data_IF_864845690440
#
_entry.id   IF_864845690440
#
_cell.length_a   1.000
_cell.length_b   1.000
_cell.length_c   1.000
_cell.angle_alpha   90.00
_cell.angle_beta   90.00
_cell.angle_gamma   90.00
#
_symmetry.space_group_name_H-M   'P 1'
#
loop_
_entity.id
_entity.type
_entity.pdbx_description
1 polymer ?
#
# COMPACT_ATOMS: atom_id res chain seq x y z
N UNK A 1 -7.25 -11.35 33.14
CA UNK A 1 -8.19 -9.86 33.20
C UNK A 1 -6.75 -8.77 33.78
N UNK A 2 -5.80 -8.83 34.70
CA UNK A 2 -5.44 -7.63 34.94
C UNK A 2 -4.01 -7.91 33.38
N UNK A 3 -3.13 -8.59 33.46
CA UNK A 3 -2.18 -8.74 32.72
C UNK A 3 -2.54 -8.63 31.20
N UNK A 4 -3.74 -9.35 31.08
CA UNK A 4 -4.41 -8.78 29.34
C UNK A 4 -4.52 -7.17 29.40
N UNK A 5 -4.88 -6.56 30.36
CA UNK A 5 -5.34 -4.98 30.61
C UNK A 5 -3.86 -4.27 30.66
N UNK A 6 -2.97 -4.70 31.20
CA UNK A 6 -1.84 -4.37 31.01
C UNK A 6 -0.80 -4.23 29.83
N UNK A 7 -1.33 -5.69 28.82
CA UNK A 7 -0.88 -5.89 27.84
C UNK A 7 -1.48 -4.97 26.80
N UNK A 8 -2.99 -5.01 26.97
CA UNK A 8 -3.46 -4.29 25.50
C UNK A 8 -3.21 -2.56 26.33
N UNK A 9 -2.32 -2.07 27.13
CA UNK A 9 -2.30 -0.68 27.07
C UNK A 9 -1.16 -0.38 26.98
N UNK A 10 0.47 -1.20 27.25
CA UNK A 10 1.42 -1.39 26.84
C UNK A 10 1.24 -1.50 24.85
N UNK A 11 0.30 -2.23 24.54
CA UNK A 11 0.10 -1.98 23.13
C UNK A 11 0.17 -1.21 22.78
N UNK A 12 -1.28 -0.81 23.01
CA UNK A 12 -1.97 1.04 22.76
C UNK A 12 -0.65 2.03 23.19
N UNK A 13 -0.22 2.11 23.87
CA UNK A 13 0.92 3.07 24.57
C UNK A 13 1.67 2.98 23.04
N UNK A 14 2.40 2.07 22.50
CA UNK A 14 3.34 1.45 21.79
C UNK A 14 2.84 2.13 20.71
N UNK A 15 2.08 1.77 19.84
CA UNK A 15 0.95 2.41 18.84
C UNK A 15 1.12 3.62 18.96
N UNK A 16 0.30 4.59 19.75
CA UNK A 16 0.51 5.86 20.18
C UNK A 16 1.50 6.73 19.52
N UNK A 17 2.80 6.05 20.37
CA UNK A 17 4.41 6.47 20.35
C UNK A 17 4.32 6.44 18.79
N UNK A 18 4.55 4.99 18.31
CA UNK A 18 4.69 4.89 16.59
C UNK A 18 4.16 5.76 15.84
N UNK A 19 2.52 6.44 16.07
CA UNK A 19 1.68 7.29 15.18
C UNK A 19 2.35 8.35 15.12
N UNK A 20 2.13 8.78 16.21
CA UNK A 20 3.05 9.89 16.57
C UNK A 20 4.39 9.92 16.26
N UNK A 21 5.35 9.39 15.76
CA UNK A 21 6.54 9.51 14.60
C UNK A 21 6.26 9.63 13.47
N UNK A 22 5.01 8.90 13.06
CA UNK A 22 4.69 8.53 11.59
C UNK A 22 4.24 10.48 11.21
N UNK A 23 3.33 10.88 12.03
CA UNK A 23 2.66 11.98 11.70
C UNK A 23 3.86 12.88 11.67
N UNK A 24 4.93 13.04 12.35
CA UNK A 24 6.23 13.83 12.45
C UNK A 24 6.74 14.04 11.14
N UNK A 25 6.94 12.35 10.56
CA UNK A 25 8.04 12.06 9.51
C UNK A 25 6.43 12.40 8.08
N UNK A 26 5.05 12.64 7.88
CA UNK A 26 4.06 13.19 7.65
C UNK A 26 4.65 14.50 7.34
N UNK A 27 4.40 15.50 8.10
CA UNK A 27 4.37 16.68 8.85
C UNK A 27 6.44 17.34 7.74
N UNK A 28 7.07 16.76 7.81
CA UNK A 28 8.65 16.62 7.00
C UNK A 28 8.26 16.69 5.43
N UNK A 29 7.45 15.63 5.06
CA UNK A 29 7.09 14.69 3.81
C UNK A 29 6.43 16.30 3.19
N UNK A 30 5.28 16.87 4.01
CA UNK A 30 4.44 17.38 3.36
C UNK A 30 5.02 18.66 3.41
N UNK A 31 6.12 19.40 4.44
CA UNK A 31 6.84 20.42 3.95
C UNK A 31 7.33 20.25 2.83
N UNK A 32 8.10 19.22 2.92
CA UNK A 32 9.33 19.12 1.40
C UNK A 32 8.04 18.96 -0.15
N UNK A 33 6.83 18.83 -0.37
CA UNK A 33 6.19 19.10 -0.72
C UNK A 33 5.55 20.49 -1.48
N UNK A 34 5.22 21.24 -0.31
CA UNK A 34 4.69 22.83 0.18
C UNK A 34 5.77 23.22 -0.89
N UNK A 35 7.44 22.88 -0.72
CA UNK A 35 8.39 24.13 -0.73
C UNK A 35 8.02 24.22 -2.22
N UNK A 36 7.47 22.73 -3.21
CA UNK A 36 7.25 22.58 -4.77
C UNK A 36 6.38 22.55 -4.96
N UNK A 37 5.08 23.11 -4.55
CA UNK A 37 3.82 22.87 -5.29
C UNK A 37 3.28 21.86 -5.25
N UNK A 38 3.65 20.58 -4.84
CA UNK A 38 3.13 19.16 -5.13
C UNK A 38 2.58 18.60 -4.53
N UNK A 39 1.15 18.61 -4.85
CA UNK A 39 -0.23 17.84 -4.24
C UNK A 39 0.42 16.47 -3.90
N UNK A 40 -0.07 15.94 -2.32
CA UNK A 40 0.07 14.98 -1.58
C UNK A 40 -1.37 14.51 -1.19
N UNK A 41 -1.69 13.19 -1.08
CA UNK A 41 -3.02 13.11 -0.16
C UNK A 41 -2.60 11.83 0.27
N UNK A 42 -2.53 11.67 1.91
CA UNK A 42 -2.54 10.88 2.62
C UNK A 42 -3.61 9.55 2.36
N UNK A 43 -2.99 8.23 2.20
CA UNK A 43 -3.97 7.50 2.54
C UNK A 43 -3.58 6.38 3.16
N UNK A 44 -4.62 5.48 3.49
CA UNK A 44 -4.41 4.26 4.30
C UNK A 44 -4.56 4.70 5.58
N UNK A 45 -3.12 4.27 6.71
CA UNK A 45 -3.33 4.42 7.89
C UNK A 45 -3.39 5.93 8.43
N UNK A 46 -2.83 6.40 8.11
CA UNK A 46 -2.51 7.65 8.22
C UNK A 46 -3.73 8.61 8.26
N UNK A 47 -4.96 8.37 6.80
CA UNK A 47 -6.05 8.95 6.86
C UNK A 47 -6.52 9.07 7.56
N UNK A 48 -6.99 7.02 7.68
CA UNK A 48 -7.63 6.81 8.86
C UNK A 48 -7.57 7.38 10.05
N UNK A 49 -6.42 7.37 11.08
CA UNK A 49 -6.19 7.59 11.79
C UNK A 49 -6.79 8.93 12.11
N UNK A 50 -6.50 9.95 11.42
CA UNK A 50 -6.65 11.42 11.71
C UNK A 50 -8.44 10.89 11.27
N UNK A 51 -8.42 10.85 10.56
CA UNK A 51 -10.08 11.27 10.47
C UNK A 51 -11.37 10.48 10.55
N UNK A 52 -10.85 9.00 10.90
CA UNK A 52 -12.02 7.96 11.65
C UNK A 52 -11.67 7.28 13.29
N UNK A 53 -10.49 7.23 13.22
CA UNK A 53 -10.05 6.79 14.93
C UNK A 53 -9.70 7.99 15.45
N UNK A 54 -10.18 9.48 14.96
CA UNK A 54 -9.80 10.62 15.90
C UNK A 54 -8.02 10.73 16.61
N UNK A 55 -7.34 10.30 15.84
CA UNK A 55 -6.05 10.22 16.50
C UNK A 55 -5.78 10.32 17.72
N UNK A 56 -6.04 8.95 18.27
CA UNK A 56 -5.56 8.10 19.84
C UNK A 56 -4.79 7.13 19.57
N UNK A 57 -3.82 6.35 18.67
CA UNK A 57 -2.92 5.42 18.59
C UNK A 57 -4.10 4.29 18.48
N UNK A 58 -5.14 4.17 18.10
CA UNK A 58 -6.18 3.15 18.03
C UNK A 58 -5.78 2.08 16.38
N UNK A 59 -5.70 3.16 15.36
CA UNK A 59 -5.69 2.37 14.28
C UNK A 59 -3.75 2.23 14.07
N UNK A 60 -3.13 1.20 14.67
CA UNK A 60 -1.77 0.82 14.45
C UNK A 60 -1.66 1.30 13.06
N UNK A 61 -0.14 2.29 13.18
CA UNK A 61 0.15 1.92 11.36
C UNK A 61 1.85 1.24 11.57
N UNK A 62 2.66 0.77 10.47
CA UNK A 62 3.68 0.67 10.39
C UNK A 62 4.63 1.27 9.12
N UNK A 63 3.55 2.00 8.12
CA UNK A 63 4.09 2.95 7.26
C UNK A 63 3.45 3.84 7.20
N UNK A 64 4.16 5.17 6.19
CA UNK A 64 3.54 6.32 5.87
C UNK A 64 3.28 6.17 4.49
N UNK A 65 1.97 6.07 4.02
CA UNK A 65 1.37 6.09 2.91
C UNK A 65 0.74 7.32 1.93
N UNK A 66 1.65 8.01 1.45
CA UNK A 66 1.13 8.88 0.43
C UNK A 66 0.45 8.75 -1.27
N UNK A 67 0.01 9.52 -1.80
CA UNK A 67 -0.27 9.25 -3.31
C UNK A 67 -0.43 10.79 -4.05
N UNK A 68 0.25 10.84 -4.95
CA UNK A 68 0.30 11.62 -5.61
C UNK A 68 0.73 11.43 -7.37
N UNK A 69 0.59 12.33 -8.15
CA UNK A 69 0.93 12.13 -9.75
C UNK A 69 2.31 11.13 -9.87
N UNK A 70 2.14 10.99 -11.03
CA UNK A 70 3.52 9.73 -11.22
C UNK A 70 4.57 11.17 -11.37
N UNK A 71 4.67 11.88 -12.31
CA UNK A 71 5.62 12.91 -12.16
C UNK A 71 6.04 13.90 -10.91
N UNK A 72 4.88 13.92 -10.29
CA UNK A 72 5.42 14.16 -8.82
C UNK A 72 6.15 13.24 -7.44
N UNK A 73 5.32 12.37 -7.61
CA UNK A 73 6.23 11.22 -6.98
C UNK A 73 7.71 10.60 -7.30
N UNK A 74 7.92 10.95 -8.66
CA UNK A 74 9.55 10.83 -8.81
C UNK A 74 10.81 11.99 -8.52
N UNK A 75 9.62 13.32 -8.30
CA UNK A 75 10.71 14.50 -8.09
C UNK A 75 10.69 14.56 -6.55
N UNK A 76 9.47 14.35 -5.71
CA UNK A 76 9.77 14.01 -4.20
C UNK A 76 10.19 13.11 -3.92
N UNK A 77 10.52 11.86 -4.44
CA UNK A 77 11.51 11.12 -4.22
C UNK A 77 13.16 11.50 -4.05
N UNK A 78 13.49 12.48 -5.11
CA UNK A 78 14.48 12.66 -5.63
C UNK A 78 14.79 14.11 -4.07
N UNK A 79 13.66 14.76 -4.19
CA UNK A 79 14.05 16.15 -3.06
C UNK A 79 14.02 15.29 -1.64
N UNK A 80 13.46 14.40 -1.32
CA UNK A 80 13.39 13.71 -0.38
C UNK A 80 14.87 12.61 -0.12
N UNK A 81 15.85 12.49 -0.73
CA UNK A 81 16.98 12.38 -0.89
C UNK A 81 17.57 13.05 -0.32
N UNK A 82 17.56 14.11 -0.96
CA UNK A 82 18.34 15.39 -0.59
C UNK A 82 18.37 15.88 0.81
N UNK A 83 17.10 15.77 1.33
CA UNK A 83 16.74 15.95 2.80
C UNK A 83 17.00 14.63 3.80
N UNK A 84 17.89 13.88 3.45
CA UNK A 84 18.69 12.97 4.06
C UNK A 84 17.97 11.37 4.75
N UNK A 85 16.33 11.51 3.55
CA UNK A 85 15.88 10.01 3.62
C UNK A 85 16.84 9.11 2.64
N UNK A 86 16.46 7.99 3.26
CA UNK A 86 17.15 6.88 2.30
C UNK A 86 16.08 6.38 1.57
N UNK A 87 16.42 5.30 0.46
CA UNK A 87 15.73 4.83 -0.71
C UNK A 87 16.51 2.92 -0.88
N UNK A 88 15.86 2.48 -1.24
CA UNK A 88 16.08 1.09 -2.10
C UNK A 88 16.29 1.86 -3.29
N UNK A 89 17.33 1.36 -3.70
CA UNK A 89 18.11 1.95 -5.26
C UNK A 89 17.09 1.21 -6.41
N UNK A 90 16.30 2.03 -7.60
CA UNK A 90 16.08 1.22 -8.36
C UNK A 90 17.10 -0.32 -9.09
N UNK A 91 16.34 -1.04 -9.06
CA UNK A 91 17.28 -2.30 -9.26
C UNK A 91 18.16 -1.76 -10.81
N UNK A 92 17.10 -1.35 -11.47
CA UNK A 92 18.52 -1.28 -12.98
C UNK A 92 17.55 0.48 -13.86
N UNK A 93 18.14 0.64 -14.71
CA UNK A 93 17.69 2.13 -15.72
C UNK A 93 16.38 1.28 -16.43
N UNK A 94 16.36 0.35 -16.69
CA UNK A 94 15.28 -0.49 -17.24
C UNK A 94 14.27 -0.18 -16.09
N UNK A 95 14.58 -0.87 -14.96
CA UNK A 95 13.33 -1.22 -14.25
C UNK A 95 12.96 0.30 -13.48
N UNK A 96 13.62 1.30 -13.70
CA UNK A 96 13.33 2.69 -13.45
C UNK A 96 12.07 3.30 -14.52
N UNK A 97 12.64 2.88 -15.86
CA UNK A 97 11.95 3.17 -17.26
C UNK A 97 10.35 2.59 -16.81
N UNK A 98 10.65 0.86 -16.34
CA UNK A 98 8.77 0.61 -16.46
C UNK A 98 8.11 0.77 -15.14
N UNK A 99 9.19 0.93 -14.05
CA UNK A 99 8.57 1.68 -12.54
C UNK A 99 7.50 2.99 -13.41
N UNK A 100 7.98 3.81 -13.94
CA UNK A 100 6.88 5.00 -14.56
C UNK A 100 5.78 4.34 -14.88
N UNK A 101 5.85 3.85 -15.86
CA UNK A 101 4.63 3.04 -16.94
C UNK A 101 3.70 1.89 -16.30
N UNK A 102 4.29 0.96 -15.39
CA UNK A 102 3.72 -0.04 -14.71
C UNK A 102 4.04 -0.45 -13.25
N UNK A 103 4.64 0.87 -12.43
CA UNK A 103 4.65 0.68 -10.80
C UNK A 103 3.62 0.80 -10.39
N UNK A 104 3.73 0.87 -9.23
CA UNK A 104 2.66 1.25 -8.05
C UNK A 104 3.17 2.45 -7.04
N UNK A 105 4.07 2.20 -6.76
CA UNK A 105 4.64 3.38 -5.61
C UNK A 105 6.39 3.15 -5.96
N UNK A 106 6.90 4.47 -5.77
CA UNK A 106 8.31 4.47 -5.92
C UNK A 106 8.87 3.41 -4.67
N UNK A 107 10.51 3.15 -5.20
CA UNK A 107 11.04 2.31 -4.46
C UNK A 107 10.97 2.74 -2.80
N UNK A 108 10.51 2.16 -1.85
CA UNK A 108 10.48 1.94 -0.27
C UNK A 108 11.46 3.34 -0.21
N UNK A 109 10.90 3.95 1.02
CA UNK A 109 12.11 5.31 1.12
C UNK A 109 12.12 4.63 3.15
N UNK A 110 12.89 5.43 3.58
CA UNK A 110 13.12 5.36 4.94
C UNK A 110 13.72 6.82 5.73
N UNK A 111 13.62 7.32 7.09
CA UNK A 111 13.88 7.88 8.16
C UNK A 111 13.76 7.19 9.63
N UNK A 112 14.58 7.43 10.49
CA UNK A 112 14.93 7.11 11.64
C UNK A 112 14.37 5.45 11.52
N UNK A 113 14.44 5.29 10.80
CA UNK A 113 13.45 3.40 11.24
C UNK A 113 12.09 3.72 10.83
N UNK A 114 11.83 4.68 10.36
CA UNK A 114 10.33 4.60 9.62
C UNK A 114 10.10 4.41 8.38
N UNK A 115 9.10 3.64 7.92
CA UNK A 115 9.01 3.46 6.24
C UNK A 115 7.52 4.51 5.42
N UNK A 116 8.33 4.78 4.22
CA UNK A 116 7.61 5.93 3.76
C UNK A 116 7.06 5.56 2.29
N UNK A 117 6.14 5.10 1.68
CA UNK A 117 5.72 4.90 0.06
C UNK A 117 5.11 5.63 -0.33
N UNK A 118 5.59 6.08 -1.55
CA UNK A 118 4.93 7.43 -2.16
C UNK A 118 4.45 6.36 -3.60
N UNK A 119 2.82 6.37 -3.30
CA UNK A 119 2.14 5.83 -4.52
C UNK A 119 1.85 6.99 -6.13
N UNK A 120 1.97 6.34 -6.60
CA UNK A 120 1.40 7.28 -7.40
C UNK A 120 0.39 6.14 -8.89
N UNK A 121 0.21 5.13 -7.96
CA UNK A 121 -0.81 4.10 -8.49
C UNK A 121 -1.48 3.37 -7.24
N UNK A 122 -2.47 3.08 -7.24
CA UNK A 122 -3.24 2.45 -6.01
C UNK A 122 -3.31 0.59 -5.98
N UNK A 123 -3.11 0.43 -7.61
CA UNK A 123 -2.57 -1.02 -7.90
C UNK A 123 -2.47 -1.02 -9.28
N UNK A 124 -1.85 -2.44 -9.03
CA UNK A 124 -0.74 -2.62 -10.32
C UNK A 124 -1.80 -3.14 -11.81
N UNK A 125 -2.85 -3.02 -11.09
CA UNK A 125 -3.75 -3.08 -12.71
C UNK A 125 -3.66 -2.18 -13.34
N UNK A 126 -3.84 -2.36 -15.06
CA UNK A 126 -4.48 -1.65 -16.61
C UNK A 126 -5.03 -0.33 -15.76
N UNK A 127 -6.06 -0.76 -14.79
CA UNK A 127 -7.18 0.47 -14.96
C UNK A 127 -6.82 1.29 -13.76
N UNK A 128 -6.18 2.34 -14.41
CA UNK A 128 -6.11 3.15 -13.11
C UNK A 128 -6.68 4.30 -12.92
N UNK A 129 -8.17 4.29 -13.42
CA UNK A 129 -9.13 5.39 -13.38
C UNK A 129 -9.50 5.47 -11.80
N UNK A 130 -9.59 4.91 -10.62
CA UNK A 130 -9.88 5.27 -9.62
C UNK A 130 -8.43 5.70 -9.23
N UNK A 131 -7.51 5.40 -9.25
CA UNK A 131 -6.09 6.38 -8.85
C UNK A 131 -6.50 8.03 -9.30
N UNK A 132 -7.07 8.07 -11.17
CA UNK A 132 -6.99 9.23 -11.48
C UNK A 132 -7.98 10.08 -10.78
N UNK A 133 -9.20 9.38 -10.57
CA UNK A 133 -10.35 9.74 -10.21
C UNK A 133 -9.56 10.60 -8.72
N UNK A 134 -9.02 9.89 -7.71
CA UNK A 134 -8.57 9.81 -6.28
C UNK A 134 -7.64 11.21 -6.58
N UNK A 135 -6.57 11.30 -7.26
CA UNK A 135 -6.10 12.95 -7.51
C UNK A 135 -6.94 14.21 -7.78
N UNK A 136 -7.60 13.60 -8.75
CA UNK A 136 -7.78 14.66 -9.52
C UNK A 136 -9.26 15.38 -8.91
N UNK A 137 -9.79 14.54 -8.14
CA UNK A 137 -10.80 15.39 -6.99
C UNK A 137 -11.01 14.91 -5.72
N UNK A 138 -9.63 15.51 -5.40
CA UNK A 138 -9.12 15.61 -4.02
C UNK A 138 -9.14 17.08 -3.78
N UNK A 139 -10.19 17.74 -3.44
CA UNK A 139 -9.88 19.11 -3.09
C UNK A 139 -10.77 19.49 -2.19
N UNK A 140 -10.66 18.52 -0.79
CA UNK A 140 -10.68 19.01 0.80
C UNK A 140 -9.55 18.92 1.34
N UNK A 141 -9.20 20.03 2.10
CA UNK A 141 -7.85 19.96 2.79
C UNK A 141 -7.90 18.71 3.83
N UNK A 142 -6.70 17.94 3.79
CA UNK A 142 -6.77 17.34 4.95
C UNK A 142 -6.14 17.64 5.97
N UNK A 143 -7.34 17.80 7.03
CA UNK A 143 -7.00 17.83 8.57
C UNK A 143 -5.50 18.33 9.26
N UNK A 144 -5.22 19.21 9.62
CA UNK A 144 -3.98 19.72 10.12
C UNK A 144 -2.98 19.63 8.98
N UNK A 145 -3.40 19.04 8.00
CA UNK A 145 -2.36 19.19 6.83
C UNK A 145 -2.13 20.87 6.06
N UNK A 146 -1.20 21.05 5.77
CA UNK A 146 -0.54 22.09 4.91
C UNK A 146 -1.62 22.51 3.37
N UNK A 147 -1.08 23.72 2.70
CA UNK A 147 -1.99 23.82 1.39
C UNK A 147 -1.99 22.76 0.39
N UNK A 148 -0.90 22.04 0.45
CA UNK A 148 -0.59 21.07 -0.65
C UNK A 148 -1.26 19.81 -0.32
N UNK A 149 -1.81 19.60 1.01
CA UNK A 149 -2.33 18.45 1.12
C UNK A 149 -4.00 18.35 1.18
N UNK A 150 -3.86 17.35 0.74
CA UNK A 150 -5.64 17.04 0.66
C UNK A 150 -6.19 15.50 1.01
N UNK A 151 -7.13 15.32 1.62
CA UNK A 151 -8.59 14.45 1.30
C UNK A 151 -8.77 13.65 0.05
N UNK A 152 -8.77 11.98 -0.05
CA UNK A 152 -9.18 12.12 -1.25
C UNK A 152 -10.80 11.99 -0.85
N UNK A 153 -11.88 11.37 -1.70
CA UNK A 153 -13.36 11.62 -2.15
C UNK A 153 -13.81 10.22 -1.13
N UNK A 154 -14.39 10.48 0.05
CA UNK A 154 -15.02 9.21 0.86
C UNK A 154 -15.19 8.04 -0.15
N UNK A 155 -15.90 8.09 -1.42
CA UNK A 155 -16.77 6.63 -2.08
C UNK A 155 -15.56 6.17 -2.47
N UNK A 156 -14.15 6.77 -2.98
CA UNK A 156 -13.17 6.34 -3.79
C UNK A 156 -12.52 5.59 -2.49
N UNK A 157 -12.24 6.15 -1.52
CA UNK A 157 -11.08 5.74 -0.63
C UNK A 157 -12.13 4.96 -0.29
N UNK A 158 -12.96 4.57 0.13
CA UNK A 158 -13.89 3.54 0.27
C UNK A 158 -13.63 1.99 -0.80
N UNK A 159 -13.81 2.40 -1.54
CA UNK A 159 -13.30 1.39 -3.03
C UNK A 159 -12.13 1.13 -2.79
N UNK A 160 -10.99 1.90 -2.73
CA UNK A 160 -9.61 1.39 -2.65
C UNK A 160 -9.40 0.66 -1.48
N UNK A 161 -10.03 0.78 -0.10
CA UNK A 161 -10.03 -0.41 0.63
C UNK A 161 -10.62 -1.47 0.78
N UNK A 162 -11.78 -1.67 -0.06
CA UNK A 162 -12.33 -2.93 0.02
C UNK A 162 -11.34 -3.45 -1.43
N UNK A 163 -11.05 -3.01 -2.22
CA UNK A 163 -9.88 -3.52 -3.17
C UNK A 163 -8.36 -3.96 -2.18
N UNK A 164 -7.92 -3.23 -1.67
CA UNK A 164 -7.12 -3.34 -0.50
C UNK A 164 -7.40 -4.56 0.78
N UNK A 165 -8.60 -4.84 1.06
CA UNK A 165 -8.48 -5.76 1.60
C UNK A 165 -8.60 -7.21 0.99
N UNK A 166 -9.36 -7.06 0.23
CA UNK A 166 -9.24 -8.25 -1.18
C UNK A 166 -8.00 -8.99 -1.57
N UNK A 167 -6.83 -7.59 -1.72
CA UNK A 167 -5.62 -7.83 -2.14
C UNK A 167 -4.77 -8.89 -0.91
N UNK A 168 -5.28 -8.20 0.61
CA UNK A 168 -4.68 -8.89 1.45
C UNK A 168 -5.39 -9.93 2.11
N UNK A 169 -6.38 -10.80 1.42
CA UNK A 169 -7.14 -11.84 1.86
C UNK A 169 -6.47 -12.81 0.89
N UNK A 170 -6.51 -12.62 -0.60
CA UNK A 170 -5.94 -13.14 -1.58
C UNK A 170 -4.48 -13.43 -1.38
N UNK A 171 -3.59 -12.66 -0.88
CA UNK A 171 -2.35 -13.04 -0.66
C UNK A 171 -2.16 -13.51 0.98
N UNK A 172 -2.98 -13.99 1.55
CA UNK A 172 -3.09 -14.88 2.69
C UNK A 172 -2.76 -13.35 3.75
N UNK A 173 -2.52 -12.76 3.79
CA UNK A 173 -1.77 -11.71 5.03
C UNK A 173 -3.40 -10.49 5.34
N UNK A 174 -4.46 -11.39 5.16
CA UNK A 174 -5.56 -11.14 5.80
C UNK A 174 -5.47 -10.57 7.21
N UNK A 175 -5.86 -9.04 7.52
CA UNK A 175 -6.05 -8.20 8.93
C UNK A 175 -7.88 -8.34 9.43
N UNK A 176 -7.73 -8.50 10.78
CA UNK A 176 -9.48 -7.72 10.83
C UNK A 176 -9.82 -6.59 11.33
N UNK A 177 -7.92 -5.42 11.13
CA UNK A 177 -8.30 -4.14 11.40
C UNK A 177 -8.27 -3.49 10.15
N UNK A 178 -8.34 -4.08 8.78
CA UNK A 178 -9.11 -3.50 7.34
C UNK A 178 -10.36 -3.62 7.12
N UNK A 179 -10.86 -5.05 7.93
CA UNK A 179 -12.53 -4.65 8.04
C UNK A 179 -12.93 -3.29 9.19
N UNK A 180 -12.21 -3.31 10.25
CA UNK A 180 -13.03 -2.01 11.47
C UNK A 180 -12.63 -0.51 10.45
N UNK A 181 -11.56 -0.97 9.36
CA UNK A 181 -11.57 0.54 8.86
C UNK A 181 -12.75 0.57 8.18
N UNK A 182 -13.07 -0.19 7.26
CA UNK A 182 -14.31 -0.14 6.84
C UNK A 182 -15.76 -0.20 7.64
N UNK A 183 -15.85 -0.80 8.14
CA UNK A 183 -16.67 -0.63 9.53
C UNK A 183 -16.94 1.09 9.93
N UNK A 184 -15.96 1.62 10.49
CA UNK A 184 -15.84 2.77 11.19
C UNK A 184 -16.28 3.93 9.87
N UNK A 185 -15.82 3.61 8.57
CA UNK A 185 -16.19 4.51 7.59
C UNK A 185 -17.56 4.29 7.71
N UNK A 186 -18.64 3.03 7.48
CA UNK A 186 -19.61 2.87 7.35
C UNK A 186 -20.59 3.77 8.99
N UNK A 187 -19.80 3.26 9.68
CA UNK A 187 -20.64 3.71 11.05
C UNK A 187 -20.91 5.36 10.64
N UNK A 188 -19.62 5.83 10.49
CA UNK A 188 -19.23 7.46 10.07
C UNK A 188 -20.06 8.08 9.12
N UNK A 189 -20.45 7.56 8.39
CA UNK A 189 -20.86 8.42 7.03
C UNK A 189 -21.84 7.63 6.52
N UNK A 190 -22.93 6.26 7.20
CA UNK A 190 -23.92 6.02 6.90
C UNK A 190 -24.70 5.98 5.63
N UNK A 191 -25.62 5.92 5.44
CA UNK A 191 -26.20 6.49 3.99
C UNK A 191 -25.66 7.95 3.03
N UNK A 192 -25.04 8.69 3.47
CA UNK A 192 -24.22 9.59 2.78
C UNK A 192 -23.18 8.79 2.08
N UNK A 193 -22.47 7.54 2.40
CA UNK A 193 -21.35 6.52 1.55
C UNK A 193 -22.37 5.68 0.71
N UNK A 194 -23.17 4.63 1.68
CA UNK A 194 -23.97 3.53 1.39
C UNK A 194 -25.28 4.05 0.77
N UNK A 195 -25.37 4.39 -0.79
CA UNK A 195 -26.20 5.23 -1.77
C UNK A 195 -26.14 5.02 -3.28
N UNK A 196 -26.83 5.11 -4.12
CA UNK A 196 -26.57 4.75 -5.30
C UNK A 196 -25.56 5.29 -6.06
N UNK A 197 -24.73 6.30 -5.60
CA UNK A 197 -23.57 7.09 -6.13
C UNK A 197 -22.60 6.34 -6.13
N UNK A 198 -22.29 5.52 -4.98
CA UNK A 198 -20.96 4.62 -4.55
C UNK A 198 -21.48 3.55 -5.59
N UNK A 199 -22.61 2.57 -5.79
CA UNK A 199 -22.94 1.53 -6.45
C UNK A 199 -22.60 2.07 -7.97
N UNK A 200 -22.76 2.93 -8.66
CA UNK A 200 -22.52 3.66 -9.99
C UNK A 200 -21.18 3.85 -9.94
N UNK A 201 -20.95 4.02 -8.86
CA UNK A 201 -19.39 4.31 -9.28
C UNK A 201 -18.64 3.42 -9.45
N UNK A 202 -18.49 2.13 -8.48
CA UNK A 202 -18.17 0.62 -8.31
C UNK A 202 -18.22 0.03 -9.89
N UNK A 203 -19.90 -0.31 -10.05
CA UNK A 203 -20.10 -0.49 -11.80
C UNK A 203 -19.54 0.11 -12.38
N UNK A 204 -19.07 1.41 -12.79
CA UNK A 204 -18.35 1.91 -13.58
C UNK A 204 -16.84 1.98 -13.72
N UNK A 205 -16.07 1.50 -12.49
CA UNK A 205 -14.93 0.98 -12.02
C UNK A 205 -14.77 -0.50 -11.86
N UNK A 206 -15.88 -1.07 -12.20
CA UNK A 206 -15.75 -2.75 -12.65
C UNK A 206 -15.07 -3.26 -11.26
N UNK A 207 -15.82 -2.82 -10.37
CA UNK A 207 -15.71 -2.95 -8.42
C UNK A 207 -16.62 -3.71 -7.82
N UNK A 208 -18.15 -3.44 -8.85
CA UNK A 208 -19.56 -3.96 -7.94
C UNK A 208 -19.48 -5.26 -7.70
N UNK A 209 -19.08 -6.53 -7.58
CA UNK A 209 -18.61 -7.37 -7.20
C UNK A 209 -18.26 -7.57 -6.13
N UNK A 210 -16.81 -6.74 -5.88
CA UNK A 210 -15.85 -6.81 -4.88
C UNK A 210 -16.57 -6.30 -4.28
N UNK A 211 -17.13 -4.81 -4.18
CA UNK A 211 -17.78 -4.19 -3.51
C UNK A 211 -19.05 -5.01 -2.42
N UNK A 212 -20.19 -5.73 -3.30
CA UNK A 212 -21.03 -6.42 -2.69
C UNK A 212 -20.60 -7.37 -1.83
N UNK A 213 -19.60 -8.19 -2.37
CA UNK A 213 -19.28 -9.44 -1.21
C UNK A 213 -18.50 -9.19 0.14
N UNK A 214 -17.78 -7.73 0.15
CA UNK A 214 -17.18 -7.30 1.24
C UNK A 214 -18.21 -6.56 2.20
N UNK A 215 -19.29 -6.37 1.54
CA UNK A 215 -20.40 -5.62 2.65
C UNK A 215 -21.35 -6.85 3.18
N UNK A 216 -21.52 -8.24 2.14
CA UNK A 216 -22.16 -9.07 2.62
C UNK A 216 -21.12 -9.53 3.85
N UNK A 217 -20.08 -10.05 3.68
CA UNK A 217 -19.08 -10.15 4.74
C UNK A 217 -19.00 -9.51 5.94
N UNK A 218 -19.42 -7.67 5.92
CA UNK A 218 -19.01 -7.00 7.00
C UNK A 218 -20.68 -6.98 7.47
N UNK A 219 -21.72 -7.39 6.88
CA UNK A 219 -23.34 -7.82 7.08
C UNK A 219 -23.28 -9.02 8.14
N UNK A 220 -22.99 -10.12 7.60
CA UNK A 220 -22.80 -11.60 8.23
C UNK A 220 -21.93 -11.68 9.04
N UNK A 221 -20.96 -11.64 9.48
CA UNK A 221 -19.84 -11.51 10.24
C UNK A 221 -19.53 -10.39 11.52
N UNK A 222 -20.01 -9.22 11.41
CA UNK A 222 -20.42 -7.90 12.12
C UNK A 222 -21.10 -7.36 12.71
N UNK A 223 -22.16 -7.72 11.87
CA UNK A 223 -23.67 -6.76 12.40
C UNK A 223 -23.81 -6.31 11.50
N UNK A 224 -22.98 -5.73 10.45
CA UNK A 224 -23.36 -4.17 9.76
C UNK A 224 -24.74 -4.25 8.67
N UNK A 225 -24.91 -2.87 9.86
CA UNK A 225 -26.46 -2.80 8.51
C UNK A 225 -25.90 -2.02 7.19
N UNK A 226 -26.35 -2.80 5.88
CA UNK A 226 -25.47 -2.46 4.67
C UNK A 226 -27.22 -2.42 4.18
N UNK A 227 -27.68 -2.56 4.10
CA UNK A 227 -29.42 -2.25 3.57
C UNK A 227 -29.71 -3.22 2.85
N UNK A 228 -29.12 -4.63 2.50
CA UNK A 228 -29.20 -5.22 1.30
C UNK A 228 -28.59 -5.48 0.44
N UNK A 229 -27.67 -4.49 0.24
CA UNK A 229 -26.33 -4.35 -0.77
C UNK A 229 -25.64 -5.83 -1.08
N UNK A 230 -25.09 -6.38 0.17
CA UNK A 230 -24.44 -7.27 0.08
C UNK A 230 -25.10 -8.32 -0.38
N UNK A 231 -23.93 -8.67 -1.15
CA UNK A 231 -24.41 -10.42 -1.82
C UNK A 231 -23.11 -11.25 -1.62
N UNK A 232 -23.22 -12.83 -0.07
CA UNK A 232 -21.98 -13.09 -0.20
C UNK A 232 -22.64 -14.35 -0.44
N UNK A 233 -21.06 -14.96 -1.20
CA UNK A 233 -21.44 -16.74 -1.63
C UNK A 233 -20.77 -17.28 -0.68
N UNK A 234 -21.52 -18.62 -0.38
CA UNK A 234 -20.84 -19.55 0.51
C UNK A 234 -19.57 -19.75 0.45
N UNK A 235 -19.11 -19.92 -0.38
CA UNK A 235 -17.91 -19.93 -0.93
C UNK A 235 -16.87 -19.15 -0.40
N UNK A 236 -16.89 -17.56 -0.44
CA UNK A 236 -16.55 -16.62 0.19
C UNK A 236 -16.71 -16.44 1.98
N UNK A 237 -17.60 -16.77 2.06
CA UNK A 237 -18.25 -16.58 3.64
C UNK A 237 -16.65 -18.26 3.96
N UNK A 238 -16.99 -19.19 3.80
CA UNK A 238 -15.76 -20.29 4.24
C UNK A 238 -14.86 -19.85 4.15
N UNK A 239 -14.56 -18.80 3.02
CA UNK A 239 -12.60 -18.44 2.80
C UNK A 239 -13.01 -17.79 4.46
N UNK A 240 -13.43 -16.41 4.45
CA UNK A 240 -13.66 -16.01 5.47
C UNK A 240 -13.30 -16.90 7.17
N UNK A 241 -14.50 -17.74 7.34
CA UNK A 241 -14.47 -18.61 8.34
C UNK A 241 -12.91 -19.31 8.62
N UNK A 242 -12.28 -19.97 7.54
CA UNK A 242 -11.36 -20.42 7.48
C UNK A 242 -9.79 -19.51 8.11
N UNK A 243 -10.11 -18.21 7.31
CA UNK A 243 -9.16 -16.60 7.80
C UNK A 243 -8.96 -16.82 9.35
N UNK A 244 -10.53 -16.72 9.89
CA UNK A 244 -10.28 -16.46 11.10
C UNK A 244 -10.43 -17.75 12.17
N UNK A 245 -10.31 -18.95 11.63
CA UNK A 245 -10.44 -20.13 12.69
C UNK A 245 -9.02 -20.97 12.16
N UNK A 246 -8.29 -20.28 11.39
CA UNK A 246 -6.91 -20.74 11.05
C UNK A 246 -5.85 -20.23 11.07
N UNK A 247 -5.25 -20.11 12.59
CA UNK A 247 -3.67 -19.58 12.66
C UNK A 247 -3.02 -19.92 11.35
N UNK A 248 -2.20 -18.74 10.72
CA UNK A 248 -1.43 -18.92 9.73
C UNK A 248 -0.53 -20.15 9.39
N UNK A 249 -1.17 -20.88 8.68
CA UNK A 249 0.10 -21.86 7.93
C UNK A 249 0.82 -20.46 6.80
N UNK A 250 2.34 -20.74 6.66
CA UNK A 250 2.54 -19.66 6.47
C UNK A 250 2.31 -19.81 4.74
N UNK A 251 2.00 -18.71 4.17
CA UNK A 251 0.94 -18.39 3.08
C UNK A 251 2.51 -17.94 1.94
N UNK A 252 3.57 -18.84 2.56
CA UNK A 252 4.95 -19.08 1.25
C UNK A 252 4.84 -19.34 0.15
N UNK A 253 3.90 -20.45 -0.19
CA UNK A 253 3.62 -21.39 -1.13
C UNK A 253 3.08 -21.17 -2.16
N UNK A 254 2.30 -20.42 -2.20
CA UNK A 254 1.46 -19.97 -3.04
C UNK A 254 1.55 -18.73 -4.06
N UNK A 255 2.59 -17.91 -3.34
CA UNK A 255 3.15 -16.42 -3.69
C UNK A 255 3.49 -16.66 -5.65
N UNK A 256 2.67 -16.19 -6.31
CA UNK A 256 3.61 -15.84 -7.40
C UNK A 256 4.79 -14.87 -7.19
N UNK A 257 5.58 -14.82 -7.81
CA UNK A 257 7.66 -13.90 -7.91
C UNK A 257 6.97 -12.51 -8.27
N UNK A 258 7.09 -11.58 -7.17
CA UNK A 258 6.40 -10.07 -7.66
C UNK A 258 6.62 -9.93 -8.89
N UNK A 259 7.82 -10.17 -9.95
CA UNK A 259 8.36 -9.89 -11.01
C UNK A 259 7.31 -11.01 -11.77
N UNK A 260 7.18 -11.89 -11.70
CA UNK A 260 5.66 -12.74 -12.44
C UNK A 260 4.60 -12.01 -12.83
N UNK A 261 4.08 -11.48 -11.57
CA UNK A 261 2.99 -10.64 -11.67
C UNK A 261 2.99 -9.14 -12.15
N UNK A 262 4.26 -8.58 -12.08
CA UNK A 262 5.04 -7.50 -12.87
C UNK A 262 4.67 -8.00 -14.20
N UNK A 263 5.69 -8.72 -14.80
CA UNK A 263 5.76 -9.19 -16.11
C UNK A 263 4.47 -9.29 -17.17
N UNK A 264 3.49 -10.07 -16.23
CA UNK A 264 2.20 -10.00 -17.15
C UNK A 264 1.00 -8.63 -16.91
N UNK A 265 1.62 -8.14 -16.66
CA UNK A 265 0.37 -6.78 -16.47
C UNK A 265 1.31 -6.14 -17.69
N UNK A 266 2.65 -6.19 -18.44
CA UNK A 266 3.49 -5.52 -18.89
C UNK A 266 3.16 -5.85 -20.65
N UNK A 267 2.69 -4.73 -21.78
CA UNK A 267 2.39 -4.91 -22.63
C UNK A 267 3.50 -5.42 -23.92
N UNK A 268 3.23 -5.78 -24.82
CA UNK A 268 3.86 -6.19 -25.53
C UNK A 268 5.60 -7.18 -25.33
N UNK A 269 5.79 -8.04 -26.03
CA UNK A 269 6.41 -9.58 -25.28
C UNK A 269 7.90 -8.58 -25.66
N UNK A 270 8.47 -7.78 -26.79
CA UNK A 270 9.68 -6.72 -26.67
C UNK A 270 9.73 -6.33 -25.22
N UNK A 271 8.84 -5.55 -24.34
CA UNK A 271 8.66 -4.78 -23.54
C UNK A 271 8.56 -5.50 -21.89
N UNK A 272 8.14 -7.23 -22.48
CA UNK A 272 8.18 -7.94 -21.17
C UNK A 272 10.04 -8.38 -21.40
N UNK A 273 10.80 -8.87 -22.55
CA UNK A 273 12.17 -8.83 -22.49
C UNK A 273 12.88 -8.26 -22.24
N UNK A 274 12.66 -6.51 -22.08
CA UNK A 274 13.17 -5.59 -22.06
C UNK A 274 13.00 -5.43 -20.50
N UNK A 275 12.30 -5.80 -19.83
CA UNK A 275 11.76 -6.10 -18.68
C UNK A 275 12.70 -6.69 -17.78
N UNK A 276 12.61 -7.97 -18.05
CA UNK A 276 13.34 -9.38 -17.42
C UNK A 276 14.67 -8.71 -17.63
N UNK A 277 15.08 -8.64 -18.52
CA UNK A 277 17.03 -8.05 -18.91
C UNK A 277 17.29 -7.20 -17.79
N UNK A 278 16.42 -6.20 -17.51
CA UNK A 278 16.79 -4.69 -16.22
C UNK A 278 16.58 -5.73 -15.18
N UNK A 279 15.82 -6.87 -14.77
CA UNK A 279 15.56 -7.54 -13.76
C UNK A 279 16.86 -8.28 -13.36
N UNK A 280 17.55 -9.00 -14.22
CA UNK A 280 18.54 -10.02 -14.09
C UNK A 280 19.69 -9.37 -14.52
N UNK A 281 20.09 -7.97 -15.32
CA UNK A 281 21.02 -7.13 -14.76
C UNK A 281 21.28 -5.59 -14.59
N UNK A 282 21.12 -6.04 -12.84
CA UNK A 282 20.63 -4.85 -11.79
C UNK A 282 22.03 -3.60 -11.62
N UNK A 283 21.81 -2.86 -12.05
CA UNK A 283 22.80 -1.62 -11.65
C UNK A 283 23.58 -1.89 -10.12
N UNK A 284 24.89 -1.57 -10.65
CA UNK A 284 25.43 -1.76 -9.21
C UNK A 284 25.79 -0.92 -7.96
N UNK A 285 24.58 0.04 -8.12
CA UNK A 285 24.30 1.08 -7.21
C UNK A 285 23.37 -0.41 -5.94
N UNK A 286 22.35 -0.72 -6.84
CA UNK A 286 21.46 -1.90 -6.22
C UNK A 286 22.33 -2.88 -6.01
N UNK A 287 23.18 -3.96 -6.58
CA UNK A 287 24.09 -4.44 -6.05
C UNK A 287 24.90 -4.56 -4.70
N UNK A 288 25.22 -3.17 -4.82
CA UNK A 288 26.19 -2.56 -3.18
C UNK A 288 24.90 -2.49 -2.59
N UNK A 289 24.23 -1.92 -2.75
CA UNK A 289 22.98 -1.91 -1.88
C UNK A 289 22.69 -2.90 -1.13
N UNK A 290 22.29 -4.04 -2.24
CA UNK A 290 21.87 -5.41 -1.65
C UNK A 290 22.54 -6.28 -0.85
N UNK A 291 24.34 -6.29 -1.24
CA UNK A 291 24.93 -7.67 -0.79
C UNK A 291 25.89 -6.31 0.14
N UNK A 292 26.11 -5.51 0.52
CA UNK A 292 26.84 -4.76 1.02
C UNK A 292 28.32 -4.65 0.64
N UNK A 293 28.53 -4.94 -0.68
CA UNK A 293 30.15 -5.30 -1.28
C UNK A 293 30.69 -3.66 -1.41
N UNK A 294 31.90 -3.30 -0.68
CA UNK A 294 32.76 -2.24 -0.80
C UNK A 294 33.04 -1.97 -2.07
N UNK A 295 32.85 -2.64 -3.06
CA UNK A 295 33.77 -2.45 -4.45
C UNK A 295 33.36 -2.83 -5.44
N UNK A 296 33.45 -2.45 -6.96
CA UNK A 296 32.83 -3.11 -8.09
C UNK A 296 33.09 -4.23 -8.24
N UNK A 297 34.13 -4.81 -8.27
CA UNK A 297 34.77 -6.13 -8.11
C UNK A 297 34.50 -7.08 -7.26
N UNK A 298 34.18 -6.64 -6.50
CA UNK A 298 33.24 -7.83 -5.19
C UNK A 298 32.09 -8.38 -5.37
N UNK A 299 31.26 -7.12 -6.22
CA UNK A 299 29.81 -7.22 -6.34
C UNK A 299 29.95 -8.48 -7.47
N UNK A 300 30.82 -8.86 -8.76
CA UNK A 300 31.07 -9.66 -9.39
C UNK A 300 30.04 -10.95 -8.97
N UNK A 301 30.78 -11.61 -8.42
CA UNK A 301 29.99 -12.89 -7.67
C UNK A 301 28.67 -12.88 -7.01
N UNK A 302 28.31 -12.09 -6.78
CA UNK A 302 26.83 -11.86 -6.57
C UNK A 302 25.83 -11.52 -7.40
N UNK A 303 26.29 -11.28 -8.52
CA UNK A 303 25.37 -11.45 -10.14
C UNK A 303 25.35 -12.79 -9.79
N UNK A 304 26.32 -13.69 -10.16
CA UNK A 304 26.19 -15.15 -10.54
C UNK A 304 25.37 -15.57 -9.36
N UNK A 305 25.27 -15.56 -8.18
CA UNK A 305 24.20 -16.29 -6.88
C UNK A 305 23.38 -16.02 -7.04
N UNK A 306 22.64 -13.90 -7.54
CA UNK A 306 21.64 -13.69 -8.00
C UNK A 306 20.70 -14.89 -8.78
N UNK A 307 21.56 -14.44 -9.97
CA UNK A 307 21.00 -15.76 -11.31
C UNK A 307 20.65 -16.67 -10.83
N UNK A 308 21.74 -17.66 -10.15
CA UNK A 308 21.28 -19.14 -9.44
C UNK A 308 19.88 -18.81 -8.17
N UNK A 309 19.86 -17.40 -7.40
CA UNK A 309 18.79 -17.68 -6.78
C UNK A 309 17.83 -17.11 -7.52
N UNK A 310 17.35 -16.41 -8.86
CA UNK A 310 16.27 -16.62 -9.60
C UNK A 310 15.57 -17.55 -10.12
N UNK A 311 16.91 -18.89 -10.60
CA UNK A 311 16.79 -19.90 -11.24
C UNK A 311 15.83 -20.80 -10.43
N UNK A 312 16.73 -20.84 -9.23
CA UNK A 312 16.00 -21.98 -8.19
C UNK A 312 15.07 -21.79 -7.81
N UNK A 313 13.96 -20.57 -7.83
CA UNK A 313 12.87 -20.13 -6.88
C UNK A 313 13.57 -19.38 -4.71
N UNK A 314 14.51 -19.69 -4.79
CA UNK A 314 15.23 -19.36 -3.46
C UNK A 314 14.55 -17.90 -3.31
N UNK A 315 13.91 -17.84 -2.11
CA UNK A 315 12.98 -16.90 -1.55
C UNK A 315 14.29 -15.67 -1.21
N UNK A 316 14.44 -14.24 -2.23
CA UNK A 316 15.60 -13.28 -1.71
C UNK A 316 14.83 -12.75 -0.38
N UNK A 317 15.79 -13.52 0.78
CA UNK A 317 15.55 -12.74 2.15
C UNK A 317 16.32 -11.14 1.79
N UNK A 318 15.07 -10.70 1.95
CA UNK A 318 15.36 -9.13 2.11
C UNK A 318 16.28 -8.90 3.22
N UNK A 319 17.37 -7.95 3.60
CA UNK A 319 17.87 -7.19 4.29
C UNK A 319 17.48 -6.60 4.70
N UNK A 320 16.91 -6.11 5.60
CA UNK A 320 15.91 -4.80 5.96
C UNK A 320 17.05 -3.26 6.38
N UNK A 321 17.11 -2.88 6.43
CA UNK A 321 18.00 -1.13 6.99
C UNK A 321 18.26 -1.51 8.40
N UNK A 322 19.94 -1.43 8.28
CA UNK A 322 20.75 -1.55 9.40
C UNK A 322 19.91 -0.56 10.23
#
# INVERSE_FOLDING_TARGET
PEQERERLHKGWLASLARNSAIFSLFDEVAAAALEHGMKIIPVKGLLLERTIYGNNGLRQMNDLDILTSPDNAFKLREILLQKGFESIPFISPIHKYFMHSYGKHMPEMYKKGLSLEIHFRLFRDRNNALTKEMIDLSWEKFPEGNSVTFSPPVAHNFLYLVKHLLWHEKTGNSQLRLYCDLILLIEKYGKNLLNENLFSLAQRLKMDSDLRMVLGLLQEFFGVETEAYGNLSETSANEFLKFLYSPKNNPADDKKSPFLDQIENIQGVHHKILYAIGMLFPSFTFMKWRYGAATKLRTIPYYFKRWFDFVSGGSEKRRGPV
#
